data_IF_052025384765
#
_entry.id   IF_052025384765
#
_cell.length_a   1.000
_cell.length_b   1.000
_cell.length_c   1.000
_cell.angle_alpha   90.00
_cell.angle_beta   90.00
_cell.angle_gamma   90.00
#
_symmetry.space_group_name_H-M   'P 1'
#
loop_
_entity.id
_entity.type
_entity.pdbx_description
1 polymer ?
#
# COMPACT_ATOMS: atom_id res chain seq x y z
N UNK A 1 -60.01 -18.34 -31.18
CA UNK A 1 -59.66 -17.90 -29.68
C UNK A 1 -58.15 -18.35 -29.91
N UNK A 2 -57.40 -17.64 -30.15
CA UNK A 2 -55.70 -17.79 -29.59
C UNK A 2 -55.25 -17.72 -28.77
N UNK A 3 -54.56 -18.85 -28.35
CA UNK A 3 -54.14 -19.10 -27.19
C UNK A 3 -52.56 -18.35 -26.92
N UNK A 4 -52.73 -17.57 -25.96
CA UNK A 4 -51.44 -16.28 -25.81
C UNK A 4 -50.65 -17.11 -24.61
N UNK A 5 -50.38 -18.22 -24.42
CA UNK A 5 -49.47 -19.01 -23.83
C UNK A 5 -48.24 -18.63 -24.52
N UNK A 6 -47.66 -17.38 -24.40
CA UNK A 6 -46.20 -16.90 -23.87
C UNK A 6 -46.05 -18.11 -22.74
N UNK A 7 -45.14 -19.02 -22.79
CA UNK A 7 -44.41 -19.50 -22.49
C UNK A 7 -43.01 -19.00 -21.88
N UNK A 8 -42.71 -18.49 -20.88
CA UNK A 8 -41.51 -17.83 -20.61
C UNK A 8 -40.67 -18.65 -21.30
N UNK A 9 -40.00 -18.11 -22.02
CA UNK A 9 -38.58 -18.76 -22.69
C UNK A 9 -37.74 -18.87 -21.19
N UNK A 10 -37.32 -19.61 -21.14
CA UNK A 10 -36.01 -19.94 -20.13
C UNK A 10 -34.98 -19.73 -20.62
N UNK A 11 -34.57 -18.62 -20.95
CA UNK A 11 -33.27 -18.24 -21.66
C UNK A 11 -32.52 -19.01 -21.16
N UNK A 12 -31.67 -19.25 -21.87
CA UNK A 12 -30.22 -20.41 -21.47
C UNK A 12 -29.21 -19.21 -20.61
N UNK A 13 -28.78 -19.86 -19.43
CA UNK A 13 -27.82 -18.76 -18.72
C UNK A 13 -26.60 -18.16 -19.82
N UNK A 14 -26.39 -18.79 -20.74
CA UNK A 14 -25.39 -18.12 -21.71
C UNK A 14 -26.02 -17.34 -22.55
N UNK A 15 -26.97 -17.20 -23.04
CA UNK A 15 -27.70 -16.20 -23.14
C UNK A 15 -27.98 -14.58 -22.67
N UNK A 16 -28.22 -14.94 -21.51
CA UNK A 16 -28.21 -13.98 -20.55
C UNK A 16 -26.90 -13.45 -20.24
N UNK A 17 -25.78 -13.96 -20.20
CA UNK A 17 -24.31 -13.94 -20.08
C UNK A 17 -24.14 -12.96 -20.81
N UNK A 18 -24.16 -13.47 -22.46
CA UNK A 18 -23.70 -12.71 -23.38
C UNK A 18 -24.92 -11.44 -23.85
N UNK A 19 -25.76 -11.24 -23.50
CA UNK A 19 -26.65 -10.05 -23.56
C UNK A 19 -26.09 -8.95 -22.63
N UNK A 20 -25.81 -9.60 -21.47
CA UNK A 20 -25.04 -8.39 -20.28
C UNK A 20 -23.50 -8.02 -20.46
N UNK A 21 -22.31 -8.74 -21.34
CA UNK A 21 -21.92 -8.09 -21.90
C UNK A 21 -21.78 -7.18 -23.14
N UNK A 22 -22.54 -7.34 -23.87
CA UNK A 22 -23.14 -6.65 -25.13
C UNK A 22 -23.76 -5.66 -24.52
N UNK A 23 -24.16 -5.69 -23.64
CA UNK A 23 -25.19 -4.47 -23.07
C UNK A 23 -24.30 -3.18 -22.17
N UNK A 24 -23.60 -3.86 -21.23
CA UNK A 24 -22.56 -3.20 -20.80
C UNK A 24 -21.01 -2.62 -21.38
N UNK A 25 -20.88 -3.42 -22.17
CA UNK A 25 -20.21 -2.73 -23.86
C UNK A 25 -20.84 -1.56 -24.38
N UNK A 26 -21.84 -1.63 -24.39
CA UNK A 26 -22.70 -0.58 -25.49
C UNK A 26 -22.58 0.89 -24.23
N UNK A 27 -22.96 0.47 -22.74
CA UNK A 27 -22.87 1.38 -21.97
C UNK A 27 -21.42 2.01 -21.58
N UNK A 28 -20.33 0.98 -22.09
CA UNK A 28 -19.21 1.54 -22.22
C UNK A 28 -18.67 2.71 -22.97
N UNK A 29 -18.77 2.29 -24.26
CA UNK A 29 -19.11 3.49 -25.65
C UNK A 29 -19.65 4.15 -25.17
N UNK A 30 -20.91 4.47 -25.10
CA UNK A 30 -22.09 5.69 -24.86
C UNK A 30 -20.70 6.43 -23.97
N UNK A 31 -20.28 6.14 -22.41
CA UNK A 31 -19.55 6.81 -21.93
C UNK A 31 -18.51 7.05 -22.30
N UNK A 32 -17.46 6.52 -23.05
CA UNK A 32 -16.22 7.29 -23.60
C UNK A 32 -16.85 8.39 -24.87
N UNK A 33 -18.26 8.50 -25.47
CA UNK A 33 -18.66 9.05 -26.79
C UNK A 33 -19.31 10.30 -25.89
N UNK A 34 -19.90 9.89 -24.94
CA UNK A 34 -20.27 11.50 -24.38
C UNK A 34 -20.39 11.67 -22.62
N UNK A 35 -19.49 12.94 -22.39
CA UNK A 35 -19.17 13.17 -21.21
C UNK A 35 -20.39 13.76 -20.60
N UNK A 36 -20.46 13.20 -19.46
CA UNK A 36 -21.10 13.68 -18.07
C UNK A 36 -22.20 12.73 -18.15
N UNK A 37 -22.64 12.30 -19.37
CA UNK A 37 -23.51 10.70 -18.89
C UNK A 37 -23.34 9.54 -17.72
N UNK A 38 -22.03 9.94 -17.42
CA UNK A 38 -21.96 8.90 -16.02
C UNK A 38 -22.77 9.04 -14.96
N UNK A 39 -23.33 10.59 -14.74
CA UNK A 39 -24.11 11.12 -13.56
C UNK A 39 -25.76 10.43 -13.71
N UNK A 40 -25.70 9.39 -14.71
CA UNK A 40 -26.57 8.32 -15.10
C UNK A 40 -26.91 6.91 -14.05
N UNK A 41 -25.63 6.99 -13.84
CA UNK A 41 -25.13 6.08 -13.12
C UNK A 41 -25.09 5.64 -11.48
N UNK A 42 -25.25 6.72 -10.64
CA UNK A 42 -25.59 7.29 -9.44
C UNK A 42 -26.59 6.08 -8.93
N UNK A 43 -26.68 5.32 -7.69
CA UNK A 43 -27.74 4.58 -7.60
C UNK A 43 -26.97 3.05 -8.27
N UNK A 44 -26.67 3.14 -8.96
CA UNK A 44 -26.08 1.64 -10.01
C UNK A 44 -25.10 0.93 -9.16
N UNK A 45 -23.81 1.68 -9.08
CA UNK A 45 -22.83 1.27 -8.22
C UNK A 45 -22.85 -0.36 -7.83
N UNK A 46 -23.38 -0.42 -6.65
CA UNK A 46 -23.78 -2.05 -6.31
C UNK A 46 -23.97 -2.77 -7.29
N UNK A 47 -24.53 -2.76 -8.51
CA UNK A 47 -25.06 -3.72 -9.38
C UNK A 47 -23.84 -3.88 -10.08
N UNK A 48 -22.98 -2.33 -10.46
CA UNK A 48 -21.78 -2.57 -11.70
C UNK A 48 -20.31 -3.09 -10.78
N UNK A 49 -20.55 -3.29 -9.33
CA UNK A 49 -19.37 -4.03 -8.38
C UNK A 49 -19.96 -5.29 -8.30
N UNK A 50 -21.16 -5.84 -8.45
CA UNK A 50 -21.43 -7.12 -8.23
C UNK A 50 -20.37 -8.32 -9.69
N UNK A 51 -20.50 -7.63 -11.05
CA UNK A 51 -20.17 -7.84 -11.72
C UNK A 51 -18.73 -8.51 -11.68
N UNK A 52 -17.85 -7.78 -10.60
CA UNK A 52 -16.46 -8.17 -9.85
C UNK A 52 -16.77 -9.48 -9.60
N UNK A 53 -18.15 -10.11 -8.97
CA UNK A 53 -17.92 -11.65 -8.24
C UNK A 53 -17.99 -12.35 -9.07
N UNK A 54 -18.50 -12.45 -10.38
CA UNK A 54 -18.29 -13.22 -11.14
C UNK A 54 -17.66 -13.68 -12.09
N UNK A 55 -16.18 -14.15 -11.46
CA UNK A 55 -15.04 -14.91 -11.24
C UNK A 55 -15.00 -16.02 -13.07
N UNK A 56 -15.77 -16.57 -13.32
CA UNK A 56 -16.56 -17.45 -14.26
C UNK A 56 -16.34 -16.39 -15.84
N UNK A 57 -16.57 -15.32 -15.83
CA UNK A 57 -16.40 -14.09 -16.74
C UNK A 57 -15.37 -13.23 -16.94
N UNK A 58 -14.34 -13.28 -17.30
CA UNK A 58 -13.28 -12.70 -17.29
C UNK A 58 -13.64 -11.53 -18.29
N UNK A 59 -14.31 -11.21 -19.26
CA UNK A 59 -14.85 -10.24 -19.97
C UNK A 59 -15.58 -9.20 -19.59
N UNK A 60 -16.74 -9.94 -19.33
CA UNK A 60 -17.73 -9.34 -18.21
C UNK A 60 -17.46 -8.00 -17.08
N UNK A 61 -15.91 -9.01 -16.39
CA UNK A 61 -15.59 -8.10 -15.20
C UNK A 61 -14.43 -7.16 -16.19
N UNK A 62 -13.77 -7.27 -16.67
CA UNK A 62 -12.75 -6.34 -17.20
C UNK A 62 -14.09 -5.05 -18.07
N UNK A 63 -14.86 -5.35 -18.61
CA UNK A 63 -16.09 -4.20 -18.91
C UNK A 63 -16.62 -3.63 -18.04
N UNK A 64 -16.68 -4.34 -17.13
CA UNK A 64 -17.34 -3.82 -15.38
C UNK A 64 -16.39 -2.71 -14.93
N UNK A 65 -15.00 -3.09 -15.26
CA UNK A 65 -13.92 -1.97 -14.69
C UNK A 65 -14.05 -1.08 -15.03
N UNK A 66 -14.04 -1.31 -16.64
CA UNK A 66 -13.91 0.24 -17.83
C UNK A 66 -15.03 0.70 -17.52
N UNK A 67 -15.49 0.23 -17.34
CA UNK A 67 -17.41 1.56 -16.96
C UNK A 67 -16.98 2.04 -15.69
N UNK A 68 -16.92 1.67 -14.47
CA UNK A 68 -15.93 2.23 -12.94
C UNK A 68 -15.00 3.12 -13.70
N UNK A 69 -13.73 3.01 -14.02
CA UNK A 69 -13.18 3.66 -14.62
C UNK A 69 -13.39 5.15 -15.42
N UNK A 70 -13.99 4.84 -15.88
CA UNK A 70 -14.76 5.91 -16.79
C UNK A 70 -15.16 6.33 -16.01
N UNK A 71 -16.64 6.74 -15.03
CA UNK A 71 -16.88 7.31 -14.05
C UNK A 71 -15.87 7.64 -12.69
N UNK A 72 -14.87 7.26 -12.35
CA UNK A 72 -13.89 7.80 -11.17
C UNK A 72 -14.01 8.92 -11.14
N UNK A 73 -13.95 9.61 -12.53
CA UNK A 73 -13.37 11.36 -13.04
C UNK A 73 -14.16 12.32 -12.00
N UNK A 74 -16.04 12.09 -11.99
CA UNK A 74 -16.91 12.51 -11.40
C UNK A 74 -16.90 12.57 -10.35
N UNK A 75 -17.18 13.76 -9.22
CA UNK A 75 -17.55 13.58 -7.95
C UNK A 75 -18.43 13.10 -6.71
N UNK A 76 -19.77 13.54 -8.04
CA UNK A 76 -21.11 12.99 -7.81
C UNK A 76 -21.04 11.14 -7.62
N UNK A 77 -20.23 10.56 -8.50
CA UNK A 77 -20.27 9.31 -9.10
C UNK A 77 -18.96 8.74 -8.12
N UNK A 78 -18.13 9.27 -7.61
CA UNK A 78 -16.92 8.89 -6.77
C UNK A 78 -17.85 9.08 -5.22
N UNK A 79 -18.97 10.02 -4.81
CA UNK A 79 -19.51 9.88 -4.10
C UNK A 79 -20.67 8.51 -3.47
N UNK A 80 -21.13 8.54 -4.56
CA UNK A 80 -22.21 7.41 -4.52
C UNK A 80 -21.25 5.49 -4.48
N UNK A 81 -20.31 5.78 -4.91
CA UNK A 81 -19.16 4.75 -5.15
C UNK A 81 -18.48 4.64 -3.76
N UNK A 82 -18.24 5.74 -2.94
CA UNK A 82 -18.44 5.42 -1.32
C UNK A 82 -19.53 4.95 -0.86
N UNK A 83 -20.35 5.45 -1.24
CA UNK A 83 -21.76 4.55 -0.40
C UNK A 83 -22.21 3.28 -0.31
N UNK A 84 -21.58 2.83 -1.92
CA UNK A 84 -21.77 1.58 -1.90
C UNK A 84 -21.06 0.77 -1.30
N UNK A 85 -19.99 0.82 -0.30
CA UNK A 85 -18.99 -0.05 0.43
C UNK A 85 -18.73 -1.03 -0.19
N UNK A 86 -18.80 -1.05 -1.63
CA UNK A 86 -18.13 -2.54 -2.35
C UNK A 86 -16.94 -2.07 -2.96
N UNK A 87 -15.79 -1.47 -2.33
CA UNK A 87 -14.55 -1.07 -2.49
C UNK A 87 -13.08 -2.79 -2.69
N UNK A 88 -13.98 -3.33 -1.99
CA UNK A 88 -12.96 -4.69 -1.87
C UNK A 88 -12.94 -5.40 -2.67
N UNK A 89 -13.92 -5.61 -4.16
CA UNK A 89 -14.24 -6.22 -4.49
C UNK A 89 -13.64 -5.92 -6.09
N UNK A 90 -13.06 -4.37 -5.90
CA UNK A 90 -12.41 -3.81 -6.55
C UNK A 90 -10.83 -4.21 -6.40
N UNK A 91 -10.04 -3.96 -4.94
CA UNK A 91 -8.83 -4.84 -4.92
C UNK A 91 -9.00 -6.61 -5.05
N UNK A 92 -9.53 -7.33 -5.40
CA UNK A 92 -9.98 -8.75 -5.50
C UNK A 92 -9.73 -8.76 -7.17
N UNK A 93 -10.15 -7.88 -7.91
CA UNK A 93 -9.27 -8.18 -9.42
C UNK A 93 -7.80 -8.33 -9.45
N UNK A 94 -7.51 -7.50 -8.75
CA UNK A 94 -5.99 -8.01 -8.73
C UNK A 94 -4.96 -9.04 -8.48
N UNK A 95 -5.65 -9.87 -7.52
CA UNK A 95 -5.56 -11.30 -7.66
C UNK A 95 -5.95 -12.31 -8.17
N UNK A 96 -6.89 -11.72 -9.07
CA UNK A 96 -7.57 -12.21 -10.24
C UNK A 96 -7.11 -12.64 -11.83
N UNK A 97 -6.75 -11.18 -12.19
CA UNK A 97 -5.72 -10.96 -13.54
C UNK A 97 -4.92 -10.18 -13.25
N UNK A 98 -3.66 -10.59 -13.96
CA UNK A 98 -2.77 -9.55 -13.89
C UNK A 98 -3.08 -8.40 -15.13
N UNK A 99 -3.61 -8.12 -15.94
CA UNK A 99 -4.56 -7.46 -16.77
C UNK A 99 -5.60 -6.69 -16.39
N UNK A 100 -5.84 -6.35 -15.40
CA UNK A 100 -6.65 -5.63 -14.52
C UNK A 100 -5.69 -4.64 -13.45
N UNK A 101 -4.72 -5.01 -13.00
CA UNK A 101 -4.40 -4.42 -12.19
C UNK A 101 -3.52 -3.10 -12.58
N UNK A 102 -3.35 -2.30 -13.52
CA UNK A 102 -3.21 -1.11 -14.29
C UNK A 102 -4.48 -0.61 -14.33
N UNK A 103 -5.42 -0.65 -14.54
CA UNK A 103 -6.64 0.04 -14.84
C UNK A 103 -7.38 0.08 -12.97
N UNK A 104 -7.28 -1.11 -12.19
CA UNK A 104 -7.26 -1.05 -11.28
C UNK A 104 -6.75 0.08 -10.07
N UNK A 105 -5.27 -0.17 -9.94
CA UNK A 105 -4.55 1.30 -9.81
C UNK A 105 -5.14 2.69 -10.23
N UNK A 106 -4.87 2.85 -11.43
CA UNK A 106 -5.68 4.24 -11.70
C UNK A 106 -6.91 4.71 -11.40
N UNK A 107 -7.59 3.80 -11.19
CA UNK A 107 -8.89 4.12 -11.12
C UNK A 107 -8.95 3.87 -9.27
N UNK A 108 -8.04 3.83 -8.66
CA UNK A 108 -8.05 3.93 -7.25
C UNK A 108 -7.44 5.41 -6.96
N UNK A 109 -6.19 5.62 -7.71
CA UNK A 109 -5.92 7.14 -7.32
C UNK A 109 -7.45 8.03 -7.66
N UNK A 110 -7.73 7.88 -8.49
CA UNK A 110 -8.97 9.02 -8.84
C UNK A 110 -10.08 9.14 -8.20
N UNK A 111 -10.47 7.56 -7.35
CA UNK A 111 -10.84 7.31 -6.61
C UNK A 111 -10.86 8.00 -5.01
N UNK A 112 -9.43 7.93 -4.75
CA UNK A 112 -9.01 8.25 -3.46
C UNK A 112 -9.31 10.00 -3.27
N UNK A 113 -9.80 10.71 -4.30
CA UNK A 113 -9.64 11.70 -4.13
C UNK A 113 -11.30 11.93 -2.84
N UNK A 114 -11.95 10.86 -2.51
CA UNK A 114 -12.83 11.01 -1.72
C UNK A 114 -12.33 10.08 -0.05
N UNK A 115 -11.93 10.74 0.42
CA UNK A 115 -11.73 10.17 2.35
C UNK A 115 -12.24 9.39 3.08
N UNK A 116 -13.70 8.87 2.87
CA UNK A 116 -14.12 7.82 3.21
C UNK A 116 -13.41 6.36 1.84
N UNK A 117 -13.39 6.42 0.47
CA UNK A 117 -12.24 5.55 -0.19
C UNK A 117 -11.57 5.52 0.61
N UNK A 118 -10.49 6.25 0.86
CA UNK A 118 -9.30 5.91 1.43
C UNK A 118 -9.30 5.48 2.89
N UNK A 119 -10.45 5.93 3.71
CA UNK A 119 -10.66 4.83 4.82
C UNK A 119 -10.77 3.45 4.49
N UNK A 120 -11.96 3.35 4.19
CA UNK A 120 -12.51 1.78 3.54
C UNK A 120 -11.14 1.00 3.12
N UNK A 121 -10.51 1.59 1.88
CA UNK A 121 -9.54 0.98 1.42
C UNK A 121 -8.56 0.70 2.61
N UNK A 122 -8.08 1.56 3.47
CA UNK A 122 -7.21 0.49 4.92
C UNK A 122 -7.84 -0.40 4.95
N UNK A 123 -9.32 -0.07 5.76
CA UNK A 123 -10.23 -1.04 6.54
C UNK A 123 -10.70 -2.38 6.40
N UNK A 124 -9.95 -2.55 4.80
CA UNK A 124 -10.26 -3.70 3.88
C UNK A 124 -9.31 -4.37 3.31
N UNK A 125 -7.84 -3.91 3.92
CA UNK A 125 -6.27 -4.70 3.61
C UNK A 125 -6.20 -4.02 2.05
N UNK A 126 -6.52 -2.97 2.07
CA UNK A 126 -6.34 -2.51 0.01
C UNK A 126 -4.57 -1.50 0.06
N UNK A 127 -4.24 -1.56 1.62
CA UNK A 127 -2.82 -1.35 1.68
C UNK A 127 -1.58 -2.89 1.16
N UNK A 128 -2.33 -4.01 1.78
CA UNK A 128 -1.69 -5.05 1.60
C UNK A 128 -1.53 -5.35 -0.36
N UNK A 129 -2.56 -5.45 -1.13
CA UNK A 129 -3.02 -5.56 -2.15
C UNK A 129 -1.93 -4.35 -3.15
N UNK A 130 -1.86 -3.36 -3.13
CA UNK A 130 -0.52 -2.44 -2.93
C UNK A 130 0.59 -2.24 -2.93
N UNK A 131 0.86 -3.54 -1.80
CA UNK A 131 2.14 -3.53 -1.09
C UNK A 131 2.66 -4.60 -2.43
N UNK A 132 1.66 -5.50 -2.62
CA UNK A 132 1.79 -6.64 -3.34
C UNK A 132 2.27 -6.39 -4.71
N UNK A 133 1.53 -5.35 -4.78
CA UNK A 133 2.23 -5.03 -6.55
C UNK A 133 3.25 -4.38 -6.68
N UNK A 134 3.18 -3.17 -5.45
CA UNK A 134 4.86 -2.27 -5.82
C UNK A 134 6.30 -3.29 -5.59
N UNK A 135 5.98 -4.52 -4.51
CA UNK A 135 7.35 -5.15 -4.08
C UNK A 135 7.65 -6.27 -5.09
N UNK A 136 6.44 -6.58 -6.00
CA UNK A 136 6.11 -7.79 -6.94
C UNK A 136 7.33 -6.97 -8.65
N UNK A 137 8.82 -7.63 -8.58
CA UNK A 137 9.62 -7.09 -9.67
C UNK A 137 9.12 -7.84 -11.07
N UNK A 138 8.15 -9.19 -11.27
CA UNK A 138 7.39 -9.67 -12.23
C UNK A 138 6.40 -8.57 -13.11
N UNK A 139 6.36 -7.52 -12.52
CA UNK A 139 5.48 -6.68 -13.00
C UNK A 139 6.47 -6.10 -13.61
N UNK A 140 5.77 -5.01 -14.63
CA UNK A 140 6.55 -3.48 -15.50
C UNK A 140 6.69 -2.51 -14.44
N UNK A 141 7.83 -1.84 -14.75
CA UNK A 141 7.91 -0.55 -13.64
C UNK A 141 7.28 0.70 -13.49
N UNK A 142 5.84 0.15 -14.70
CA UNK A 142 4.74 1.47 -15.00
C UNK A 142 4.03 0.90 -14.05
N UNK A 143 3.75 -0.71 -13.78
CA UNK A 143 2.50 -1.00 -13.04
C UNK A 143 2.90 -0.37 -11.79
N UNK A 144 3.90 -0.80 -11.04
CA UNK A 144 4.84 -0.50 -10.26
C UNK A 144 4.64 1.00 -9.85
N UNK A 145 4.96 1.56 -10.37
CA UNK A 145 4.86 3.05 -9.98
C UNK A 145 3.50 3.43 -9.72
N UNK A 146 2.40 2.76 -10.54
CA UNK A 146 1.03 3.33 -9.95
C UNK A 146 0.99 2.61 -8.68
N UNK A 147 0.80 2.03 -8.46
CA UNK A 147 1.08 2.13 -6.89
C UNK A 147 1.34 1.91 -5.58
N UNK A 148 3.09 2.53 -6.48
CA UNK A 148 3.51 3.88 -5.45
C UNK A 148 2.80 4.99 -5.52
N UNK A 149 2.16 5.54 -6.85
CA UNK A 149 1.78 6.72 -6.76
C UNK A 149 0.40 6.81 -5.60
N UNK A 150 -0.53 5.57 -6.06
CA UNK A 150 -1.20 5.37 -5.27
C UNK A 150 -1.06 5.33 -3.48
N UNK A 151 0.20 4.62 -2.91
CA UNK A 151 0.29 4.76 -1.88
C UNK A 151 0.81 6.05 -1.25
N UNK A 152 1.26 6.86 -2.08
CA UNK A 152 1.25 8.74 -2.29
C UNK A 152 0.27 9.28 -2.03
N UNK A 153 -0.46 8.92 -2.71
CA UNK A 153 -2.03 9.27 -2.93
C UNK A 153 -2.68 9.15 -1.50
N UNK A 154 -3.17 7.95 -1.15
CA UNK A 154 -3.71 7.62 0.53
C UNK A 154 -3.05 8.02 1.54
N UNK A 155 -1.40 8.67 1.51
CA UNK A 155 -0.56 9.28 2.76
C UNK A 155 -1.01 10.74 2.63
N UNK A 156 -1.59 11.31 1.34
CA UNK A 156 -1.69 12.84 1.55
C UNK A 156 -3.37 13.11 1.81
N UNK A 157 -4.02 12.11 2.14
CA UNK A 157 -5.27 12.66 2.38
C UNK A 157 -5.50 12.91 3.71
N UNK A 158 -6.15 14.33 4.15
CA UNK A 158 -5.61 15.20 5.10
C UNK A 158 -6.43 14.66 6.42
N UNK A 159 -7.41 13.44 6.42
CA UNK A 159 -8.02 12.48 8.02
C UNK A 159 -7.26 11.86 7.70
N UNK A 160 -6.78 11.03 7.13
CA UNK A 160 -6.44 9.63 7.40
C UNK A 160 -5.19 9.14 6.94
N UNK A 161 -4.37 10.11 6.39
CA UNK A 161 -2.95 10.16 5.48
C UNK A 161 -1.89 9.87 6.87
N UNK A 162 -1.75 10.71 7.78
CA UNK A 162 -1.12 9.90 8.99
C UNK A 162 -1.41 8.11 9.67
N UNK A 163 -2.71 7.90 9.76
CA UNK A 163 -2.66 6.48 9.32
C UNK A 163 -2.12 5.93 8.56
N UNK A 164 -2.51 6.07 7.18
CA UNK A 164 -1.79 5.64 6.58
C UNK A 164 -0.22 5.15 6.16
N UNK A 165 0.66 6.15 6.64
CA UNK A 165 1.84 6.48 7.05
C UNK A 165 2.32 5.36 7.93
N UNK A 166 1.37 5.52 9.45
CA UNK A 166 1.96 4.34 10.05
C UNK A 166 1.57 3.27 9.63
N UNK A 167 1.03 2.70 8.90
CA UNK A 167 0.68 1.54 8.25
C UNK A 167 1.65 0.61 7.93
N UNK A 168 2.34 2.14 6.25
CA UNK A 168 3.29 1.69 5.84
C UNK A 168 4.82 1.55 6.16
N UNK A 169 4.87 2.06 7.61
CA UNK A 169 6.27 2.10 7.95
C UNK A 169 6.26 0.94 8.60
N UNK A 170 5.49 0.13 8.88
CA UNK A 170 5.27 -1.39 9.60
C UNK A 170 6.09 -2.06 8.45
N UNK A 171 5.66 -1.85 6.89
CA UNK A 171 6.28 -2.53 5.98
C UNK A 171 7.92 -2.40 5.07
N UNK A 172 7.46 -0.75 5.16
CA UNK A 172 8.89 -0.25 4.46
C UNK A 172 9.54 0.70 5.94
N UNK A 173 10.53 0.85 5.90
CA UNK A 173 11.82 1.73 6.50
C UNK A 173 11.21 2.92 6.44
N UNK A 174 11.09 3.85 7.46
CA UNK A 174 10.46 5.32 7.29
C UNK A 174 10.75 6.08 6.01
N UNK A 175 11.97 6.68 5.63
CA UNK A 175 12.80 7.01 4.49
C UNK A 175 11.70 6.77 3.36
N UNK A 176 10.97 5.41 3.39
CA UNK A 176 10.13 5.24 1.90
C UNK A 176 9.24 5.59 2.31
N UNK A 177 8.62 6.18 3.03
CA UNK A 177 7.27 7.07 3.31
C UNK A 177 7.81 8.71 2.50
N UNK A 178 8.73 9.50 2.76
CA UNK A 178 9.19 10.57 2.18
C UNK A 178 9.14 9.86 0.50
N UNK A 179 10.20 9.24 0.27
CA UNK A 179 10.38 8.68 -1.26
C UNK A 179 9.03 8.77 -2.05
N UNK A 180 8.07 8.05 -1.44
CA UNK A 180 6.88 8.02 -1.71
C UNK A 180 6.05 8.99 -2.35
N UNK A 181 6.09 10.27 -1.13
CA UNK A 181 5.70 10.94 -1.34
C UNK A 181 6.35 12.48 -2.48
N UNK A 182 7.43 12.28 -2.36
CA UNK A 182 8.32 12.98 -3.51
C UNK A 182 8.57 12.50 -4.86
N UNK A 183 8.59 11.35 -4.70
CA UNK A 183 8.64 10.55 -6.36
C UNK A 183 8.76 9.18 -6.05
N UNK A 184 7.38 8.59 -6.43
CA UNK A 184 7.25 7.32 -6.92
C UNK A 184 8.10 6.87 -7.62
N UNK A 185 8.45 7.16 -8.59
CA UNK A 185 10.10 6.83 -9.67
C UNK A 185 11.37 6.45 -8.03
N UNK A 186 11.08 7.38 -7.93
CA UNK A 186 12.89 7.48 -7.16
C UNK A 186 12.28 5.92 -5.86
N UNK A 187 10.88 6.29 -5.05
CA UNK A 187 10.70 5.13 -3.91
C UNK A 187 11.24 3.87 -5.02
N UNK A 188 10.44 3.41 -5.68
CA UNK A 188 10.74 2.54 -6.49
C UNK A 188 12.13 2.38 -6.86
N UNK A 189 12.94 3.07 -7.26
CA UNK A 189 14.71 3.01 -8.08
C UNK A 189 14.94 2.29 -6.43
N UNK A 190 14.64 3.09 -5.40
CA UNK A 190 15.37 3.05 -3.62
C UNK A 190 14.70 1.90 -3.02
N UNK A 191 13.91 1.12 -3.30
CA UNK A 191 13.10 -0.56 -3.02
C UNK A 191 14.25 -1.71 -3.30
N UNK A 192 14.49 -1.36 -5.09
CA UNK A 192 14.74 -2.07 -5.74
C UNK A 192 16.46 -2.33 -5.39
N UNK A 193 17.17 -1.09 -4.69
CA UNK A 193 18.16 -1.03 -4.96
C UNK A 193 18.65 -1.64 -3.13
N UNK A 194 20.32 -1.90 -3.22
CA UNK A 194 21.02 -2.39 -1.75
C UNK A 194 21.31 -1.32 -0.91
N UNK A 195 20.69 -0.84 -0.17
CA UNK A 195 21.03 0.21 0.68
C UNK A 195 21.66 -0.46 2.10
N UNK A 196 23.03 -0.08 2.24
CA UNK A 196 23.37 -0.39 3.91
C UNK A 196 24.73 0.90 4.23
N UNK A 197 23.37 1.26 5.26
CA UNK A 197 24.53 3.01 6.04
C UNK A 197 23.81 2.50 7.05
N UNK A 198 24.45 3.88 8.05
CA UNK A 198 24.26 4.16 9.56
C UNK A 198 22.48 4.09 9.42
N UNK A 199 21.77 4.40 8.99
CA UNK A 199 19.84 5.09 8.77
C UNK A 199 19.44 4.18 8.08
N UNK A 200 19.84 3.11 7.34
CA UNK A 200 18.91 2.01 6.33
C UNK A 200 19.91 1.08 5.96
N UNK A 201 19.13 -0.31 6.78
CA UNK A 201 19.51 -1.65 6.10
C UNK A 201 18.40 -2.07 5.21
N UNK A 202 18.62 -2.08 4.01
CA UNK A 202 17.76 -2.62 3.43
C UNK A 202 18.18 -3.32 1.79
N UNK A 203 18.77 -4.66 2.12
CA UNK A 203 19.30 -5.56 1.54
C UNK A 203 18.30 -6.28 0.70
N UNK A 204 18.53 -7.65 -0.43
CA UNK A 204 17.70 -8.95 -0.93
C UNK A 204 17.05 -9.66 0.27
N UNK A 205 17.99 -9.56 1.28
CA UNK A 205 17.45 -10.38 2.35
C UNK A 205 16.19 -9.99 3.53
N UNK A 206 16.40 -8.40 3.46
CA UNK A 206 15.28 -7.46 4.13
C UNK A 206 13.92 -7.76 3.03
N UNK A 207 14.18 -7.33 2.11
CA UNK A 207 13.64 -7.43 0.87
C UNK A 207 12.48 -8.71 0.63
N UNK A 208 12.91 -10.00 0.48
CA UNK A 208 12.69 -11.02 0.55
C UNK A 208 11.23 -11.29 1.70
N UNK A 209 12.05 -11.17 2.92
CA UNK A 209 10.94 -11.04 4.01
C UNK A 209 9.97 -10.59 4.12
N UNK A 210 10.02 -9.26 3.94
CA UNK A 210 9.21 -8.26 3.68
C UNK A 210 7.85 -8.90 2.58
N UNK A 211 8.67 -8.91 1.24
CA UNK A 211 7.59 -9.96 0.46
C UNK A 211 7.37 -10.95 0.69
N UNK A 212 7.47 -12.04 1.63
CA UNK A 212 7.24 -13.30 2.50
C UNK A 212 5.84 -12.43 3.05
N UNK A 213 5.95 -11.90 3.66
CA UNK A 213 5.06 -11.57 5.28
C UNK A 213 3.73 -10.53 4.85
N UNK A 214 4.52 -9.45 3.47
CA UNK A 214 2.72 -9.04 2.88
C UNK A 214 1.94 -10.33 2.21
N UNK A 215 3.29 -10.93 1.01
CA UNK A 215 2.06 -12.11 0.33
C UNK A 215 1.21 -13.32 1.99
N UNK A 216 2.21 -13.30 2.65
CA UNK A 216 1.48 -14.60 3.88
C UNK A 216 0.17 -13.62 4.05
N UNK A 217 -0.22 -12.38 4.43
CA UNK A 217 -0.57 -11.89 5.20
C UNK A 217 -2.04 -11.33 4.29
N UNK A 218 -2.00 -10.96 3.09
CA UNK A 218 -2.89 -10.99 1.60
C UNK A 218 -3.30 -12.49 1.52
N UNK A 219 -2.96 -13.54 1.46
CA UNK A 219 -2.93 -14.48 1.29
C UNK A 219 -4.29 -15.10 2.32
N UNK A 220 -3.85 -15.01 3.73
CA UNK A 220 -4.79 -14.97 4.83
C UNK A 220 -6.19 -13.83 4.62
N UNK A 221 -5.86 -12.77 4.77
CA UNK A 221 -6.91 -11.75 4.62
C UNK A 221 -7.91 -12.04 3.27
N UNK A 222 -7.41 -12.61 1.73
CA UNK A 222 -8.33 -13.08 0.87
C UNK A 222 -8.84 -14.27 1.10
N UNK A 223 -8.32 -15.24 1.69
CA UNK A 223 -8.97 -16.47 2.02
C UNK A 223 -9.98 -16.34 3.26
N UNK A 224 -10.35 -15.30 4.48
CA UNK A 224 -11.14 -14.89 4.68
C UNK A 224 -12.07 -14.26 3.80
N UNK A 225 -11.77 -13.38 3.11
CA UNK A 225 -12.93 -12.60 2.68
C UNK A 225 -13.32 -13.67 1.66
N UNK A 226 -12.99 -14.31 0.82
CA UNK A 226 -13.81 -15.27 0.31
C UNK A 226 -15.01 -16.35 1.08
N UNK A 227 -14.88 -16.25 2.24
CA UNK A 227 -16.26 -16.88 3.38
C UNK A 227 -16.87 -15.42 3.26
N UNK A 228 -16.23 -14.55 3.87
CA UNK A 228 -16.77 -13.59 4.13
C UNK A 228 -16.61 -12.01 3.56
N UNK A 229 -17.34 -11.24 2.42
CA UNK A 229 -16.67 -10.43 1.35
C UNK A 229 -16.34 -9.31 2.74
N UNK A 230 -17.36 -8.97 3.58
CA UNK A 230 -17.15 -7.94 4.37
C UNK A 230 -15.75 -8.10 5.77
N UNK A 231 -15.54 -8.94 5.55
CA UNK A 231 -14.56 -9.01 6.21
C UNK A 231 -13.07 -7.84 6.28
N UNK A 232 -13.01 -7.83 7.44
CA UNK A 232 -12.14 -6.16 7.82
C UNK A 232 -10.84 -6.33 7.86
N UNK A 233 -9.68 -6.10 7.46
CA UNK A 233 -8.37 -6.49 8.00
C UNK A 233 -8.00 -5.99 8.97
N UNK A 234 -7.94 -7.10 10.01
CA UNK A 234 -7.46 -7.40 11.35
C UNK A 234 -5.61 -6.02 11.72
N UNK A 235 -6.46 -4.97 11.61
CA UNK A 235 -4.69 -4.35 12.26
C UNK A 235 -4.73 -3.82 13.99
N UNK A 236 -4.32 -5.04 14.55
CA UNK A 236 -4.16 -4.58 15.70
C UNK A 236 -2.59 -3.99 15.96
N UNK A 237 -3.20 -2.84 16.29
CA UNK A 237 -1.93 -1.69 15.72
C UNK A 237 -1.04 -1.64 16.86
N UNK A 238 -1.30 -2.02 18.24
CA UNK A 238 -0.24 -1.75 19.46
C UNK A 238 0.78 -2.43 19.43
N UNK A 239 1.05 -3.86 19.15
CA UNK A 239 1.83 -5.10 19.38
C UNK A 239 2.45 -5.74 18.22
N UNK A 240 2.42 -5.48 17.12
CA UNK A 240 2.71 -6.23 16.17
C UNK A 240 4.14 -5.22 15.18
N UNK A 241 4.84 -6.24 15.35
CA UNK A 241 6.46 -5.88 15.12
C UNK A 241 6.34 -5.48 13.57
N UNK A 242 7.38 -4.23 13.47
CA UNK A 242 7.61 -4.26 11.36
C UNK A 242 8.10 -5.31 10.89
N UNK A 243 7.56 -5.63 9.74
CA UNK A 243 8.10 -6.76 8.52
C UNK A 243 9.80 -6.96 8.62
N UNK A 244 10.19 -6.02 8.81
CA UNK A 244 11.74 -6.23 9.29
C UNK A 244 12.14 -6.15 10.57
N UNK A 245 11.80 -6.30 11.21
CA UNK A 245 12.46 -6.15 12.99
C UNK A 245 13.22 -7.30 12.92
N UNK A 246 13.21 -8.59 12.71
CA UNK A 246 13.26 -10.01 13.17
C UNK A 246 14.95 -10.64 12.41
N UNK A 247 14.98 -9.26 11.18
CA UNK A 247 16.40 -9.76 10.53
C UNK A 247 17.04 -8.57 10.97
N UNK A 248 16.68 -7.45 12.01
CA UNK A 248 17.61 -6.98 12.36
C UNK A 248 17.57 -6.78 13.83
N UNK A 249 17.03 -7.77 15.22
CA UNK A 249 16.98 -8.19 15.64
C UNK A 249 18.44 -8.51 16.64
N UNK A 250 19.43 -8.52 16.11
CA UNK A 250 20.74 -8.77 16.14
C UNK A 250 21.63 -7.37 15.81
N UNK A 251 20.90 -5.82 15.24
CA UNK A 251 21.89 -5.03 15.56
C UNK A 251 21.36 -3.89 16.58
N UNK A 252 22.70 -3.05 16.76
CA UNK A 252 22.22 -2.22 18.22
C UNK A 252 21.89 -1.26 17.16
N UNK A 253 21.07 -0.78 17.64
CA UNK A 253 20.31 1.15 17.04
C UNK A 253 20.09 1.98 18.20
N UNK A 254 20.65 3.32 17.62
CA UNK A 254 20.00 4.22 18.63
C UNK A 254 19.55 4.85 17.97
N UNK A 255 18.74 6.27 18.55
CA UNK A 255 17.94 7.04 17.19
C UNK A 255 17.42 6.44 15.93
N UNK A 256 17.59 5.50 15.83
CA UNK A 256 17.38 5.06 14.59
C UNK A 256 18.70 4.92 13.77
N UNK A 257 19.68 4.98 13.83
CA UNK A 257 21.16 4.31 13.58
C UNK A 257 21.64 3.36 14.01
N UNK A 258 22.32 2.53 13.16
CA UNK A 258 22.91 1.45 13.24
C UNK A 258 24.32 1.45 13.46
N UNK A 259 24.44 1.29 15.00
CA UNK A 259 26.08 2.01 15.31
C UNK A 259 27.01 0.98 15.11
N UNK A 260 26.69 -0.44 14.65
CA UNK A 260 28.07 -1.31 13.56
C UNK A 260 28.04 -0.06 12.15
N UNK A 261 26.90 0.13 11.29
CA UNK A 261 27.52 1.02 10.27
C UNK A 261 28.03 2.30 10.52
N UNK A 262 27.66 3.30 11.45
CA UNK A 262 27.95 3.88 11.93
C UNK A 262 29.58 4.62 12.62
N UNK A 263 30.02 3.45 12.84
CA UNK A 263 31.47 3.39 13.26
C UNK A 263 32.40 2.58 12.22
N UNK A 264 31.36 2.12 11.65
CA UNK A 264 32.37 1.77 10.11
C UNK A 264 32.51 2.96 9.18
N UNK A 265 31.63 4.11 9.21
CA UNK A 265 31.36 5.34 8.44
C UNK A 265 30.97 6.21 9.24
N UNK A 266 31.76 6.70 10.23
CA UNK A 266 32.06 7.95 11.32
C UNK A 266 31.88 9.29 10.03
N UNK A 267 32.26 9.11 9.13
CA UNK A 267 31.77 10.78 8.50
C UNK A 267 30.65 10.72 7.92
N UNK A 268 29.51 9.85 8.33
CA UNK A 268 27.84 9.60 7.60
C UNK A 268 27.17 11.18 8.31
N UNK A 269 26.43 11.80 7.65
CA UNK A 269 25.56 12.97 8.12
C UNK A 269 24.30 12.20 8.37
N UNK A 270 24.55 12.20 9.60
CA UNK A 270 23.18 11.02 10.17
C UNK A 270 22.25 13.11 10.43
N UNK A 271 20.54 12.14 9.66
CA UNK A 271 19.61 13.16 9.56
C UNK A 271 19.34 13.82 10.60
N UNK A 272 19.37 13.26 11.79
CA UNK A 272 19.13 13.89 13.31
C UNK A 272 20.31 13.96 14.78
N UNK A 273 20.78 14.51 14.06
CA UNK A 273 21.91 14.31 14.70
C UNK A 273 22.25 14.52 16.26
N UNK A 274 21.44 15.64 16.85
CA UNK A 274 21.57 16.15 18.01
C UNK A 274 20.55 15.04 18.73
N UNK A 275 19.68 14.74 18.50
CA UNK A 275 18.52 13.38 19.28
C UNK A 275 19.48 11.91 18.93
N UNK A 276 20.58 11.72 17.90
CA UNK A 276 21.35 10.65 17.90
C UNK A 276 22.64 10.87 18.93
N UNK A 277 23.13 12.14 19.47
CA UNK A 277 24.10 12.32 20.81
C UNK A 277 23.32 12.40 21.73
N UNK A 278 22.11 12.74 22.04
CA UNK A 278 21.85 12.45 23.49
C UNK A 278 20.96 11.02 23.65
N UNK A 279 20.58 10.37 22.71
CA UNK A 279 20.48 9.25 22.75
C UNK A 279 21.36 8.17 23.01
N UNK A 280 22.39 8.75 22.66
CA UNK A 280 24.01 7.75 22.29
C UNK A 280 24.19 8.21 23.54
N UNK A 281 24.31 9.67 24.05
CA UNK A 281 24.79 9.66 25.64
C UNK A 281 24.45 9.38 26.93
N UNK A 282 22.92 8.92 26.70
CA UNK A 282 22.36 8.00 27.56
C UNK A 282 22.63 6.34 27.45
N UNK A 283 22.35 6.35 26.60
CA UNK A 283 23.09 4.79 26.63
C UNK A 283 24.18 4.20 26.64
N UNK A 284 25.62 5.40 26.55
CA UNK A 284 26.66 5.30 27.17
C UNK A 284 26.86 4.94 28.94
N UNK A 285 26.16 5.88 29.33
CA UNK A 285 25.63 6.17 30.59
C UNK A 285 25.00 4.90 31.25
N UNK A 286 24.16 4.37 31.33
CA UNK A 286 23.41 3.05 31.23
C UNK A 286 24.35 1.99 31.26
N UNK A 287 25.32 2.10 30.39
CA UNK A 287 26.37 0.81 30.08
C UNK A 287 27.25 1.14 31.25
N UNK A 288 27.49 2.58 31.37
CA UNK A 288 28.52 2.94 32.63
C UNK A 288 28.38 2.03 33.56
N UNK A 289 26.78 2.36 34.05
CA UNK A 289 26.40 1.89 35.17
C UNK A 289 26.26 0.23 35.39
N UNK A 290 25.89 -0.19 34.34
CA UNK A 290 25.71 -1.84 34.03
C UNK A 290 25.94 -2.31 32.72
N UNK A 291 27.50 -2.56 32.41
CA UNK A 291 28.90 -2.80 31.87
C UNK A 291 27.36 -4.44 31.24
N UNK A 292 27.22 -3.89 29.44
CA UNK A 292 26.57 -4.57 28.36
C UNK A 292 27.85 -4.97 27.70
N UNK A 293 28.01 -6.39 26.87
CA UNK A 293 28.73 -6.96 26.20
C UNK A 293 28.70 -5.52 24.77
N UNK A 294 27.76 -4.82 24.43
CA UNK A 294 27.54 -4.02 23.85
C UNK A 294 28.70 -2.36 24.31
N UNK A 295 29.20 -2.61 25.47
CA UNK A 295 29.74 -1.06 25.66
C UNK A 295 30.59 -0.39 24.85
N UNK A 296 31.39 -1.28 24.28
CA UNK A 296 32.58 -1.13 23.32
C UNK A 296 32.21 -0.25 21.91
N UNK A 297 31.06 -1.17 21.39
CA UNK A 297 30.22 -0.50 19.82
C UNK A 297 30.26 0.95 20.20
N UNK A 298 29.21 1.03 21.41
CA UNK A 298 28.47 2.23 22.42
C UNK A 298 29.64 3.11 22.31
N UNK A 299 30.73 3.19 22.99
CA UNK A 299 31.44 4.12 23.33
C UNK A 299 32.45 4.42 21.93
N UNK A 300 32.52 3.29 21.33
CA UNK A 300 33.45 3.52 19.86
C UNK A 300 32.61 4.67 18.78
N UNK A 301 31.50 4.52 18.98
CA UNK A 301 30.24 4.98 17.90
C UNK A 301 30.14 6.96 18.49
N UNK A 302 30.11 6.73 20.29
CA UNK A 302 30.02 7.81 20.77
C UNK A 302 31.23 8.99 20.38
N UNK A 303 32.17 8.49 20.75
CA UNK A 303 34.42 8.65 20.39
C UNK A 303 34.12 9.05 18.70
N UNK A 304 33.65 8.27 17.66
CA UNK A 304 33.27 8.26 16.45
C UNK A 304 32.64 9.60 15.95
N UNK A 305 31.71 9.82 16.75
CA UNK A 305 30.67 11.05 16.24
C UNK A 305 31.20 12.36 16.88
N UNK A 306 31.83 11.95 18.29
CA UNK A 306 32.70 13.77 18.75
C UNK A 306 33.71 13.90 17.78
N UNK A 307 34.38 12.91 17.25
CA UNK A 307 35.65 13.17 16.55
C UNK A 307 35.14 13.65 14.83
N UNK A 308 34.08 13.48 14.36
CA UNK A 308 33.67 13.38 13.30
C UNK A 308 32.75 14.49 13.16
N UNK A 309 32.09 14.48 14.27
CA UNK A 309 30.92 15.70 13.98
C UNK A 309 31.47 16.66 15.33
N UNK A 310 31.76 17.57 15.34
CA UNK A 310 32.47 18.11 16.68
C UNK A 310 31.66 19.12 17.40
N UNK A 311 30.50 19.90 16.21
CA UNK A 311 29.29 20.48 16.57
C UNK A 311 28.48 20.36 17.09
N UNK A 312 28.07 18.74 17.22
CA UNK A 312 27.39 17.83 17.64
C UNK A 312 27.44 18.20 19.14
N UNK A 313 28.83 17.95 20.23
CA UNK A 313 29.57 18.29 20.95
C UNK A 313 28.81 19.31 22.04
N UNK A 314 28.80 20.70 21.16
CA UNK A 314 27.81 21.74 21.79
C UNK A 314 26.28 21.34 22.31
N UNK A 315 25.74 20.50 21.89
CA UNK A 315 24.62 20.02 22.25
C UNK A 315 24.52 18.80 23.02
N UNK A 316 25.49 18.02 23.92
CA UNK A 316 25.47 16.82 24.66
C UNK A 316 25.51 17.82 26.06
N UNK A 317 25.04 19.43 26.30
CA UNK A 317 24.88 19.29 27.39
C UNK A 317 23.89 18.48 28.58
N UNK A 318 23.92 17.82 29.40
CA UNK A 318 23.85 17.35 30.21
C UNK A 318 22.97 18.13 31.37
#
# INVERSE_FOLDING_TARGET
MIDWCIEPATIASDEILLQTVMSLQALANLLVANAGLEILLIGHYKLLFSFFKLHESVELQGIALKVVSLTSVNRECVADIADSSQLPLLFSLILQDHSFIPIVLSTMITLASNTKIVKESLEYGGLLHILSVFFNDQFDPTTRILAAELLAKMQADKLTGPRWSRFIVRFLPPIFTDALRDSPQTALSMFDSTHENPELIWNDAVRSNVKNIVSHKLNELNSLQLQNPCTKWKTDVANEKCAYSDIMDDELVVAGVFLRLFVANPSWQVRHPKQFAAELIEKVLECMERPTPDLDIITSAFVALLSNHPAVANHVYI
#
